data_IF_066119251328
#
_entry.id   IF_066119251328
#
_cell.length_a   1.000
_cell.length_b   1.000
_cell.length_c   1.000
_cell.angle_alpha   90.00
_cell.angle_beta   90.00
_cell.angle_gamma   90.00
#
_symmetry.space_group_name_H-M   'P 1'
#
loop_
_entity.id
_entity.type
_entity.pdbx_description
1 polymer ?
#
# COMPACT_ATOMS: atom_id res chain seq x y z
N UNK A 1 14.23 10.76 -1.43
CA UNK A 1 13.14 11.29 -2.18
C UNK A 1 13.19 10.43 -3.79
N UNK A 2 14.72 11.18 -4.38
CA UNK A 2 15.11 10.50 -5.82
C UNK A 2 14.83 8.91 -5.88
N UNK A 3 14.83 8.04 -5.28
CA UNK A 3 14.35 6.73 -5.52
C UNK A 3 12.88 6.32 -5.74
N UNK A 4 11.67 7.30 -5.00
CA UNK A 4 10.48 7.00 -5.54
C UNK A 4 10.44 7.81 -6.73
N UNK A 5 10.93 9.00 -6.86
CA UNK A 5 10.75 9.46 -8.29
C UNK A 5 11.02 8.48 -9.22
N UNK A 6 12.60 8.40 -9.13
CA UNK A 6 12.95 7.79 -10.72
C UNK A 6 11.83 6.02 -10.47
N UNK A 7 11.77 5.67 -9.55
CA UNK A 7 10.05 4.70 -9.67
C UNK A 7 8.98 4.79 -10.13
N UNK A 8 8.66 5.71 -9.93
CA UNK A 8 7.15 6.48 -10.55
C UNK A 8 7.63 6.91 -11.90
N UNK A 9 8.68 7.39 -12.50
CA UNK A 9 9.17 8.05 -14.10
C UNK A 9 9.58 6.66 -14.74
N UNK A 10 10.27 5.64 -14.37
CA UNK A 10 10.20 4.07 -14.40
C UNK A 10 9.00 3.60 -15.21
N UNK A 11 7.76 3.35 -14.11
CA UNK A 11 6.65 2.78 -14.38
C UNK A 11 5.29 3.97 -14.55
N UNK A 12 6.42 5.20 -15.63
CA UNK A 12 5.06 6.23 -15.92
C UNK A 12 3.95 6.79 -15.02
N UNK A 13 4.27 6.95 -14.15
CA UNK A 13 3.22 7.95 -13.32
C UNK A 13 3.71 9.06 -13.13
N UNK A 14 2.84 10.23 -13.54
CA UNK A 14 2.48 11.77 -13.27
C UNK A 14 2.82 12.05 -11.81
N UNK A 15 3.27 12.58 -11.66
CA UNK A 15 3.83 13.39 -9.92
C UNK A 15 3.45 14.88 -10.26
N UNK A 16 3.34 15.52 -8.72
CA UNK A 16 3.71 16.69 -8.65
C UNK A 16 4.11 16.86 -7.33
N UNK A 17 4.63 17.84 -6.97
CA UNK A 17 5.09 18.28 -5.55
C UNK A 17 4.52 19.03 -5.29
N UNK A 18 4.06 19.04 -3.98
CA UNK A 18 2.72 19.74 -3.23
C UNK A 18 3.24 20.41 -2.15
N UNK A 19 2.60 21.38 -1.56
CA UNK A 19 3.32 21.93 -0.11
C UNK A 19 3.05 21.28 1.32
N UNK A 20 3.71 21.50 2.06
CA UNK A 20 3.22 20.91 3.10
C UNK A 20 1.86 21.42 3.87
N UNK A 21 1.50 22.97 3.70
CA UNK A 21 0.21 23.49 4.15
C UNK A 21 -0.82 22.90 3.40
N UNK A 22 -0.80 22.89 2.51
CA UNK A 22 -1.81 22.03 1.63
C UNK A 22 -1.92 20.84 2.24
N UNK A 23 -0.91 19.70 2.34
CA UNK A 23 -0.98 18.61 3.08
C UNK A 23 -1.44 18.26 4.28
N UNK A 24 -1.20 19.72 5.56
CA UNK A 24 -1.73 20.00 6.97
C UNK A 24 -2.93 20.17 6.71
N UNK A 25 -3.88 21.02 6.22
CA UNK A 25 -4.84 21.34 5.54
C UNK A 25 -6.08 19.93 5.36
N UNK A 26 -5.80 19.72 4.60
CA UNK A 26 -6.28 18.61 4.25
C UNK A 26 -6.06 17.51 5.65
N UNK A 27 -5.07 17.22 6.37
CA UNK A 27 -4.91 16.12 7.47
C UNK A 27 -6.17 16.69 8.60
N UNK A 28 -6.25 18.17 8.43
CA UNK A 28 -7.17 18.76 9.36
C UNK A 28 -8.50 18.46 9.51
N UNK A 29 -9.15 18.44 8.20
CA UNK A 29 -10.08 18.27 8.04
C UNK A 29 -10.73 17.10 8.00
N UNK A 30 -9.84 15.95 8.35
CA UNK A 30 -10.35 14.82 8.73
C UNK A 30 -10.55 14.39 9.96
N UNK A 31 -11.80 13.33 9.82
CA UNK A 31 -12.73 13.40 10.75
C UNK A 31 -12.61 12.98 11.99
N UNK A 32 -12.31 12.82 12.95
CA UNK A 32 -11.23 12.17 14.18
C UNK A 32 -12.31 11.53 15.68
N UNK A 33 -13.42 11.87 15.36
CA UNK A 33 -13.93 11.60 16.46
C UNK A 33 -14.38 10.34 16.85
N UNK A 34 -14.00 9.28 15.73
CA UNK A 34 -13.98 8.04 16.13
C UNK A 34 -12.81 7.41 15.51
N UNK A 35 -11.46 7.06 16.26
CA UNK A 35 -10.26 6.66 15.79
C UNK A 35 -10.00 4.97 16.06
N UNK A 36 -9.69 4.27 15.40
CA UNK A 36 -10.11 2.93 15.46
C UNK A 36 -8.05 2.26 14.92
N UNK A 37 -7.52 1.20 15.38
CA UNK A 37 -6.00 1.18 15.08
C UNK A 37 -6.72 -0.65 14.69
N UNK A 38 -5.70 -1.37 13.79
CA UNK A 38 -5.61 -2.64 13.65
C UNK A 38 -4.42 -3.04 13.85
N UNK A 39 -4.52 -4.10 14.56
CA UNK A 39 -3.27 -4.82 15.01
C UNK A 39 -3.45 -6.65 14.96
N UNK A 40 -2.25 -7.29 15.06
CA UNK A 40 -2.17 -8.92 15.14
C UNK A 40 -2.62 -8.63 16.53
N UNK A 41 -3.60 -10.04 16.19
CA UNK A 41 -3.81 -10.11 17.96
C UNK A 41 -2.60 -11.20 18.29
N UNK A 42 -2.39 -11.39 19.46
CA UNK A 42 -1.12 -12.14 20.28
C UNK A 42 -2.20 -13.34 21.00
N UNK A 43 -1.50 -14.36 20.79
CA UNK A 43 -2.56 -15.59 21.94
C UNK A 43 -1.43 -16.87 21.75
N UNK A 44 -2.08 -18.15 22.52
CA UNK A 44 -1.61 -18.90 23.39
C UNK A 44 -2.23 -20.46 22.82
N UNK A 45 -1.09 -20.92 22.43
CA UNK A 45 -1.48 -22.67 21.67
C UNK A 45 -1.02 -23.17 22.59
N UNK A 46 -2.14 -24.10 23.01
CA UNK A 46 -1.32 -25.40 23.98
C UNK A 46 -1.24 -26.53 23.35
N UNK A 47 -0.09 -26.77 23.16
CA UNK A 47 1.00 -28.10 21.94
C UNK A 47 0.66 -29.09 22.73
N UNK A 48 0.06 -29.57 23.93
CA UNK A 48 -0.18 -30.42 24.68
C UNK A 48 1.32 -31.20 24.68
N UNK A 49 2.49 -30.69 24.72
CA UNK A 49 3.84 -31.32 24.85
C UNK A 49 4.05 -31.49 26.08
N UNK A 50 5.06 -32.03 25.92
CA UNK A 50 5.91 -31.61 27.71
C UNK A 50 7.08 -30.61 27.80
N UNK A 51 7.97 -31.05 26.60
CA UNK A 51 9.12 -30.24 26.15
C UNK A 51 8.70 -28.64 25.90
N UNK A 52 7.26 -28.66 25.30
CA UNK A 52 7.01 -26.85 24.88
C UNK A 52 5.18 -27.13 25.10
N UNK A 53 4.75 -27.04 26.41
CA UNK A 53 3.16 -27.26 26.25
C UNK A 53 2.19 -25.77 26.01
N UNK A 54 3.39 -24.55 26.01
CA UNK A 54 2.46 -23.53 25.38
C UNK A 54 3.49 -23.09 24.55
N UNK A 55 3.13 -22.47 23.11
CA UNK A 55 3.09 -21.64 22.36
C UNK A 55 2.91 -20.24 22.22
N UNK A 56 3.20 -19.24 22.07
CA UNK A 56 3.03 -18.01 21.57
C UNK A 56 3.19 -17.54 20.72
N UNK A 57 1.45 -17.41 20.38
CA UNK A 57 1.23 -17.35 18.60
C UNK A 57 0.96 -16.00 18.15
N UNK A 58 1.17 -15.63 16.63
CA UNK A 58 0.92 -14.29 16.11
C UNK A 58 0.56 -14.79 14.60
N UNK A 59 -0.26 -14.05 14.12
CA UNK A 59 -0.18 -14.67 12.73
C UNK A 59 0.73 -13.99 11.54
N UNK A 60 0.76 -14.10 10.79
CA UNK A 60 1.38 -12.99 9.19
C UNK A 60 0.65 -12.82 8.25
N UNK A 61 0.60 -11.14 8.40
CA UNK A 61 0.02 -11.11 6.92
C UNK A 61 0.45 -11.35 5.80
N UNK A 62 -0.84 -12.45 5.00
CA UNK A 62 -0.01 -12.56 3.63
C UNK A 62 -0.37 -11.94 2.54
N UNK A 63 0.63 -12.07 1.64
CA UNK A 63 -0.02 -11.23 -0.05
C UNK A 63 -1.03 -12.59 -0.68
N UNK A 64 -1.94 -11.84 -0.64
CA UNK A 64 -3.59 -11.99 -0.94
C UNK A 64 -3.90 -11.97 -2.49
N UNK A 65 -2.51 -10.86 -2.91
CA UNK A 65 -2.53 -10.51 -4.80
C UNK A 65 -3.67 -9.33 -4.52
N UNK A 66 -4.94 -8.95 -3.72
CA UNK A 66 -6.15 -7.92 -4.12
C UNK A 66 -5.86 -6.93 -4.35
N UNK A 67 -6.21 -5.95 -5.09
CA UNK A 67 -6.59 -4.99 -5.27
C UNK A 67 -7.37 -4.24 -4.30
N UNK A 68 -7.00 -3.02 -3.93
CA UNK A 68 -7.40 -1.73 -2.93
C UNK A 68 -8.76 -1.34 -3.69
N UNK A 69 -9.56 -1.86 -4.21
CA UNK A 69 -10.42 -1.38 -5.00
C UNK A 69 -11.81 -1.38 -3.73
N UNK A 70 -11.81 -2.36 -2.60
CA UNK A 70 -12.85 -2.20 -1.70
C UNK A 70 -12.73 -1.10 -0.92
N UNK A 71 -11.43 -0.64 -0.52
CA UNK A 71 -11.12 0.20 0.42
C UNK A 71 -11.51 1.56 -0.27
N UNK A 72 -10.70 1.56 -1.63
CA UNK A 72 -10.92 3.10 -2.10
C UNK A 72 -12.45 3.77 -2.39
N UNK A 73 -13.35 2.25 -2.31
CA UNK A 73 -14.68 2.62 -2.60
C UNK A 73 -15.31 2.84 -1.70
N UNK A 74 -15.36 2.30 0.01
CA UNK A 74 -15.66 2.53 1.25
C UNK A 74 -15.67 4.35 1.46
N UNK A 75 -14.28 4.24 1.19
CA UNK A 75 -13.71 6.03 1.39
C UNK A 75 -14.63 6.90 0.73
N UNK A 76 -14.63 6.31 -0.91
CA UNK A 76 -15.14 7.33 -1.71
C UNK A 76 -16.90 7.37 -0.96
N UNK A 77 -17.24 6.70 -0.52
CA UNK A 77 -18.50 6.74 -0.06
C UNK A 77 -18.64 7.05 1.64
N UNK A 78 -17.69 7.53 2.02
CA UNK A 78 -17.53 8.39 3.03
C UNK A 78 -16.82 9.44 3.10
N UNK A 79 -17.01 10.37 3.14
CA UNK A 79 -15.68 12.12 2.97
C UNK A 79 -15.82 12.20 4.38
N UNK A 80 -14.02 13.00 4.29
CA UNK A 80 -13.60 13.35 5.65
C UNK A 80 -12.80 12.27 6.20
N UNK A 81 -13.48 10.76 6.01
CA UNK A 81 -12.85 10.20 6.53
C UNK A 81 -10.85 9.50 5.83
N UNK A 82 -9.67 8.79 6.95
CA UNK A 82 -9.11 8.73 6.23
C UNK A 82 -8.71 6.89 7.06
N UNK A 83 -7.57 6.45 6.13
CA UNK A 83 -7.10 4.95 6.50
C UNK A 83 -5.17 5.61 6.29
N UNK A 84 -4.75 5.22 7.55
CA UNK A 84 -3.29 5.81 7.58
C UNK A 84 -2.58 4.50 8.04
N UNK A 85 -2.16 3.91 6.93
CA UNK A 85 -0.89 3.14 7.17
C UNK A 85 0.64 3.41 7.63
N UNK A 86 0.86 3.52 8.38
CA UNK A 86 2.44 3.63 8.80
C UNK A 86 3.14 3.05 8.97
N UNK A 87 4.95 3.11 8.77
CA UNK A 87 6.22 1.91 8.46
C UNK A 87 6.70 2.94 9.49
N UNK A 88 7.57 2.39 10.27
CA UNK A 88 8.64 2.62 11.12
C UNK A 88 9.72 1.33 11.08
N UNK A 89 10.99 1.70 10.68
CA UNK A 89 12.12 1.01 10.43
C UNK A 89 12.74 0.49 11.93
N UNK A 90 12.91 -0.79 11.60
CA UNK A 90 12.85 -1.55 12.55
C UNK A 90 13.69 -2.79 12.65
N UNK A 91 14.57 -3.15 13.36
CA UNK A 91 15.26 -4.65 13.13
C UNK A 91 14.95 -5.27 14.79
N UNK A 92 15.14 -6.67 14.26
CA UNK A 92 15.26 -8.03 15.37
C UNK A 92 16.26 -7.15 16.56
N UNK A 93 16.17 -7.72 17.72
CA UNK A 93 17.27 -7.21 18.90
C UNK A 93 18.05 -8.35 18.99
N UNK A 94 18.94 -8.57 20.25
CA UNK A 94 19.61 -9.58 20.13
C UNK A 94 18.59 -10.73 21.05
N UNK A 95 18.09 -10.59 21.21
CA UNK A 95 17.28 -11.29 22.42
C UNK A 95 16.07 -12.20 21.63
N UNK A 96 15.36 -11.15 20.92
CA UNK A 96 14.28 -11.55 19.60
C UNK A 96 15.03 -12.79 18.89
N UNK A 97 15.93 -12.10 17.94
CA UNK A 97 16.37 -13.27 17.47
C UNK A 97 17.08 -14.13 17.93
N UNK A 98 17.29 -14.42 18.78
CA UNK A 98 17.91 -16.21 19.72
C UNK A 98 16.42 -16.50 20.28
N UNK A 99 15.87 -15.81 20.57
CA UNK A 99 14.49 -16.46 21.30
C UNK A 99 13.47 -17.01 19.83
N UNK A 100 13.59 -16.18 18.45
CA UNK A 100 12.94 -16.44 17.28
C UNK A 100 13.54 -18.24 16.98
N UNK A 101 14.77 -17.98 17.25
CA UNK A 101 15.72 -19.37 16.87
C UNK A 101 15.43 -20.23 17.50
N UNK A 102 15.05 -20.11 19.06
CA UNK A 102 15.33 -20.99 19.64
C UNK A 102 13.85 -22.38 19.78
N UNK A 103 12.96 -20.75 19.50
CA UNK A 103 11.77 -21.36 19.00
C UNK A 103 11.34 -22.52 17.73
N UNK A 104 11.63 -21.52 16.84
CA UNK A 104 11.90 -22.42 15.14
C UNK A 104 12.17 -23.36 15.70
N UNK A 105 13.34 -24.02 16.25
CA UNK A 105 14.12 -24.98 16.27
C UNK A 105 13.11 -26.11 17.26
N UNK A 106 12.82 -25.62 18.27
CA UNK A 106 11.82 -26.50 19.16
C UNK A 106 10.62 -27.25 18.20
N UNK A 107 10.13 -25.88 17.46
CA UNK A 107 8.52 -26.35 16.62
C UNK A 107 8.91 -27.33 15.51
N UNK A 108 10.37 -26.92 14.91
CA UNK A 108 10.55 -28.07 13.65
C UNK A 108 10.74 -29.24 14.18
N UNK A 109 11.55 -29.53 15.64
CA UNK A 109 11.67 -30.85 16.14
C UNK A 109 10.20 -31.32 16.55
N UNK A 110 9.57 -30.69 17.23
CA UNK A 110 8.06 -30.80 17.06
C UNK A 110 7.51 -31.22 15.79
N UNK A 111 7.36 -30.68 15.10
CA UNK A 111 6.72 -30.85 13.62
C UNK A 111 7.16 -32.45 12.77
N UNK A 112 8.11 -32.51 12.80
CA UNK A 112 9.33 -33.74 12.40
C UNK A 112 8.94 -35.28 12.88
N UNK A 113 8.11 -35.13 13.94
CA UNK A 113 7.76 -36.03 15.03
C UNK A 113 9.05 -36.87 15.87
N UNK A 114 10.13 -36.07 15.78
CA UNK A 114 11.39 -36.68 16.09
C UNK A 114 11.60 -36.58 17.77
N UNK A 115 10.24 -35.63 18.41
CA UNK A 115 10.30 -35.87 19.76
C UNK A 115 9.35 -37.45 20.25
N UNK A 116 10.35 -38.68 20.77
CA UNK A 116 9.54 -39.40 21.15
C UNK A 116 8.15 -39.18 22.48
N UNK A 117 7.70 -38.37 22.45
CA UNK A 117 7.20 -37.87 23.99
C UNK A 117 6.22 -37.06 23.70
N UNK A 118 4.54 -37.55 23.53
CA UNK A 118 3.54 -36.82 23.50
C UNK A 118 2.89 -37.51 21.95
N UNK A 119 1.79 -36.92 22.19
CA UNK A 119 0.28 -36.88 20.98
C UNK A 119 0.41 -35.55 20.63
N UNK A 120 1.10 -34.78 19.87
CA UNK A 120 1.34 -33.57 19.68
C UNK A 120 0.29 -33.58 18.42
N UNK A 121 -0.23 -33.15 18.12
CA UNK A 121 -1.00 -32.41 16.82
C UNK A 121 -0.41 -31.59 15.84
N UNK A 122 0.45 -32.70 15.15
CA UNK A 122 1.08 -31.82 14.16
C UNK A 122 1.04 -30.98 13.63
N UNK A 123 -0.32 -30.80 13.12
CA UNK A 123 -0.87 -29.59 12.17
C UNK A 123 -0.43 -27.99 13.03
N UNK A 124 -0.88 -28.21 14.59
CA UNK A 124 -0.81 -27.25 15.23
C UNK A 124 0.44 -26.36 15.20
N UNK A 125 1.43 -27.42 15.44
CA UNK A 125 3.26 -27.32 15.89
C UNK A 125 3.08 -27.05 14.09
N UNK A 126 3.09 -27.44 13.25
CA UNK A 126 3.42 -26.33 11.86
C UNK A 126 2.75 -25.70 11.77
N UNK A 127 1.56 -25.16 12.16
CA UNK A 127 1.65 -23.84 11.68
C UNK A 127 2.26 -22.94 12.31
N UNK A 128 2.80 -22.71 13.94
CA UNK A 128 3.19 -22.08 14.52
C UNK A 128 4.72 -21.89 13.80
N UNK A 129 5.42 -23.17 13.15
CA UNK A 129 6.95 -23.24 12.95
C UNK A 129 7.06 -22.47 11.55
N UNK A 130 5.68 -22.08 10.71
CA UNK A 130 6.13 -21.54 9.50
C UNK A 130 6.06 -19.91 9.72
N UNK A 131 5.49 -19.50 10.71
CA UNK A 131 5.37 -18.06 11.25
C UNK A 131 6.77 -18.13 12.12
N UNK A 132 7.09 -18.19 12.67
CA UNK A 132 8.54 -18.36 13.72
C UNK A 132 9.55 -18.71 12.63
N UNK A 133 9.47 -19.17 11.47
CA UNK A 133 10.45 -20.04 10.05
C UNK A 133 10.55 -19.24 9.88
N UNK A 134 9.81 -17.99 9.68
CA UNK A 134 9.19 -16.71 8.12
C UNK A 134 9.68 -15.68 8.75
N UNK A 135 9.97 -15.37 9.79
CA UNK A 135 10.36 -14.16 10.75
C UNK A 135 12.07 -14.56 11.13
N UNK A 136 12.51 -15.56 11.56
CA UNK A 136 13.83 -16.07 11.53
C UNK A 136 14.41 -16.16 10.07
N UNK A 137 13.86 -16.41 8.53
CA UNK A 137 14.89 -16.56 7.55
C UNK A 137 14.81 -14.27 7.39
N UNK A 138 13.82 -13.92 8.07
CA UNK A 138 13.80 -12.37 7.42
C UNK A 138 14.94 -11.34 8.09
N UNK A 139 15.29 -12.18 9.33
CA UNK A 139 16.31 -11.40 9.94
C UNK A 139 17.36 -10.42 9.82
N UNK A 140 18.12 -10.39 8.49
CA UNK A 140 18.71 -9.90 7.79
C UNK A 140 18.08 -8.61 6.50
N UNK A 141 16.73 -8.92 6.69
CA UNK A 141 15.82 -8.03 5.47
C UNK A 141 15.23 -7.00 6.20
N UNK A 142 14.87 -5.56 5.59
CA UNK A 142 14.14 -4.95 5.52
C UNK A 142 13.03 -5.24 6.58
N UNK A 143 12.99 -5.23 8.02
CA UNK A 143 11.20 -5.48 9.20
C UNK A 143 10.83 -3.65 9.36
N UNK A 144 9.69 -3.52 9.73
CA UNK A 144 9.21 -2.83 9.87
C UNK A 144 8.04 -2.88 11.33
N UNK A 145 8.35 -1.91 12.09
CA UNK A 145 6.99 -1.78 12.87
C UNK A 145 6.15 -1.10 11.90
N UNK A 146 4.65 -1.17 12.61
CA UNK A 146 3.65 -0.76 11.81
C UNK A 146 2.64 -0.10 12.10
N UNK A 147 1.48 0.69 12.28
CA UNK A 147 0.00 1.34 12.55
C UNK A 147 -0.99 1.12 11.25
N UNK A 148 -1.84 0.86 11.51
CA UNK A 148 -3.14 0.84 10.63
C UNK A 148 -4.16 1.34 11.32
N UNK A 149 -4.12 2.74 11.11
CA UNK A 149 -5.01 3.30 11.79
C UNK A 149 -6.47 4.33 11.10
N UNK A 150 -7.61 4.15 11.55
CA UNK A 150 -8.96 4.18 10.67
C UNK A 150 -9.84 5.33 11.19
N UNK A 151 -9.81 6.52 10.70
CA UNK A 151 -10.16 7.93 11.03
C UNK A 151 -11.59 7.46 10.46
N UNK A 152 -12.43 8.61 11.32
CA UNK A 152 -13.97 9.29 10.99
C UNK A 152 -14.99 9.24 11.84
N UNK A 153 -16.28 9.49 11.90
CA UNK A 153 -17.44 9.69 13.03
C UNK A 153 -17.39 7.87 13.93
N UNK A 154 -18.98 8.20 14.68
CA UNK A 154 -19.02 6.89 15.11
C UNK A 154 -19.53 5.87 14.26
N UNK A 155 -20.26 6.59 13.13
CA UNK A 155 -20.63 5.18 12.11
C UNK A 155 -19.26 4.74 11.08
N UNK A 156 -18.76 6.11 10.12
CA UNK A 156 -18.19 5.45 9.31
C UNK A 156 -16.96 4.59 9.87
N UNK A 157 -16.46 4.97 10.96
CA UNK A 157 -14.83 4.34 11.18
C UNK A 157 -15.11 3.15 11.42
N UNK A 158 -16.20 2.36 12.28
CA UNK A 158 -16.42 0.68 12.06
C UNK A 158 -16.94 -0.05 10.74
N UNK A 159 -17.79 1.56 10.24
CA UNK A 159 -17.51 0.46 8.29
C UNK A 159 -16.71 0.48 7.74
N UNK A 160 -15.84 1.32 7.50
CA UNK A 160 -13.96 1.34 7.03
C UNK A 160 -13.41 0.32 7.61
N UNK A 161 -12.99 -0.14 9.19
CA UNK A 161 -12.69 -0.89 9.82
C UNK A 161 -12.91 -1.79 9.01
N UNK A 162 -13.86 -2.09 8.85
CA UNK A 162 -14.53 -3.93 8.62
C UNK A 162 -14.07 -4.00 6.97
N UNK A 163 -13.98 -3.31 6.29
CA UNK A 163 -13.61 -3.19 5.05
C UNK A 163 -11.95 -3.45 5.09
N UNK A 164 -11.05 -2.66 5.92
CA UNK A 164 -10.17 -2.71 5.87
C UNK A 164 -9.51 -4.16 6.73
N UNK A 165 -10.54 -4.88 7.73
CA UNK A 165 -9.92 -6.19 8.21
C UNK A 165 -10.24 -6.99 6.82
N UNK A 166 -11.57 -6.99 5.73
CA UNK A 166 -11.46 -7.97 5.49
C UNK A 166 -10.42 -8.18 4.14
N UNK A 167 -9.97 -6.78 3.95
CA UNK A 167 -8.56 -6.87 3.05
C UNK A 167 -7.95 -7.43 3.38
N UNK A 168 -7.51 -7.30 4.71
CA UNK A 168 -6.15 -8.43 5.19
C UNK A 168 -6.45 -9.61 6.03
N UNK A 169 -7.11 -10.05 6.16
CA UNK A 169 -8.05 -11.24 6.56
C UNK A 169 -9.02 -11.87 5.47
N UNK A 170 -8.02 -13.21 4.79
CA UNK A 170 -9.24 -13.74 3.68
C UNK A 170 -9.28 -15.46 4.27
N UNK A 171 -10.55 -16.04 3.70
CA UNK A 171 -10.92 -16.76 4.37
C UNK A 171 -9.99 -18.22 4.48
N UNK A 172 -9.01 -17.92 3.01
CA UNK A 172 -8.37 -18.82 2.87
C UNK A 172 -7.06 -18.98 3.43
N UNK A 173 -6.41 -17.95 4.38
CA UNK A 173 -5.27 -17.26 5.00
C UNK A 173 -5.89 -16.00 6.39
N UNK A 174 -6.00 -16.94 7.37
CA UNK A 174 -6.86 -16.32 8.36
C UNK A 174 -5.66 -15.33 9.65
N UNK A 175 -6.25 -14.32 9.26
CA UNK A 175 -4.55 -13.45 10.24
C UNK A 175 -5.82 -12.87 11.40
N UNK A 176 -5.57 -13.50 12.94
CA UNK A 176 -6.32 -12.87 13.69
C UNK A 176 -5.27 -11.26 14.00
N UNK A 177 -6.63 -10.90 13.67
CA UNK A 177 -6.30 -9.06 14.47
C UNK A 177 -7.41 -8.87 15.03
N UNK A 178 -7.28 -7.67 15.75
CA UNK A 178 -8.59 -7.04 16.76
C UNK A 178 -8.09 -5.87 16.76
N UNK A 179 -9.45 -4.73 17.02
CA UNK A 179 -9.59 -3.20 16.70
C UNK A 179 -9.25 -2.87 17.89
N UNK A 180 -8.28 -1.88 18.50
CA UNK A 180 -8.17 -0.94 19.38
C UNK A 180 -8.67 0.49 19.44
N UNK A 181 -9.61 0.91 19.78
CA UNK A 181 -10.16 2.12 20.35
C UNK A 181 -9.38 3.18 20.63
N UNK A 182 -8.77 4.47 19.63
CA UNK A 182 -8.17 5.53 20.16
C UNK A 182 -9.07 6.40 20.40
N UNK A 183 -8.15 7.47 21.33
CA UNK A 183 -9.21 8.83 21.74
C UNK A 183 -8.42 9.76 20.68
N UNK A 184 -9.19 10.94 20.13
CA UNK A 184 -8.39 11.59 19.57
C UNK A 184 -7.32 12.20 19.92
N UNK A 185 -7.05 12.60 21.30
CA UNK A 185 -6.15 13.05 22.35
C UNK A 185 -4.85 12.40 22.74
N UNK A 186 -4.99 11.16 21.80
CA UNK A 186 -3.60 10.37 21.63
C UNK A 186 -3.49 10.01 20.25
N UNK A 187 -3.78 10.19 19.15
CA UNK A 187 -3.63 10.48 17.99
C UNK A 187 -2.93 12.04 17.42
N UNK A 188 -4.09 12.97 17.82
CA UNK A 188 -3.69 14.05 17.51
C UNK A 188 -2.80 15.02 16.40
N UNK A 189 -3.66 14.00 15.25
CA UNK A 189 -3.23 14.34 14.05
C UNK A 189 -3.15 15.92 13.67
N UNK A 190 -3.57 16.83 13.99
CA UNK A 190 -3.53 18.24 13.47
C UNK A 190 -1.82 18.93 14.07
N UNK A 191 -1.38 18.17 15.11
CA UNK A 191 -0.23 19.36 15.62
C UNK A 191 0.91 18.56 15.74
N UNK A 192 1.02 16.77 15.91
CA UNK A 192 1.70 15.62 15.73
C UNK A 192 1.70 14.98 14.89
N UNK A 193 1.27 15.47 13.90
CA UNK A 193 1.27 14.33 12.24
C UNK A 193 2.93 13.28 12.20
N UNK A 194 4.09 14.61 12.33
CA UNK A 194 5.12 14.18 11.99
C UNK A 194 5.40 13.07 13.18
N UNK A 195 6.03 13.17 14.21
CA UNK A 195 6.16 12.16 15.11
C UNK A 195 4.98 11.08 15.30
N UNK A 196 3.87 11.05 14.31
CA UNK A 196 2.71 10.39 15.10
C UNK A 196 3.16 8.89 15.15
N UNK A 197 3.69 8.18 14.01
CA UNK A 197 3.82 6.83 13.59
C UNK A 197 4.64 6.32 15.12
N UNK A 198 5.59 6.84 15.48
CA UNK A 198 5.71 6.74 16.85
C UNK A 198 5.09 6.62 18.03
N UNK A 199 4.58 7.73 18.20
CA UNK A 199 3.67 8.44 19.35
C UNK A 199 2.38 7.22 19.34
N UNK A 200 1.83 7.05 18.51
CA UNK A 200 1.15 5.80 18.72
C UNK A 200 1.13 4.70 18.58
N UNK A 201 1.96 3.97 18.26
CA UNK A 201 2.80 2.87 18.17
C UNK A 201 3.23 2.32 20.04
N UNK A 202 3.70 3.40 20.19
CA UNK A 202 4.00 3.41 22.02
C UNK A 202 2.86 3.04 22.60
N UNK A 203 1.55 3.80 22.01
CA UNK A 203 0.25 3.43 23.04
C UNK A 203 -0.32 2.18 22.53
N UNK A 204 0.09 1.65 21.05
CA UNK A 204 -0.92 0.24 20.61
C UNK A 204 0.01 -1.08 21.52
N UNK A 205 1.26 -0.51 21.49
CA UNK A 205 2.41 -1.51 22.21
C UNK A 205 1.84 -2.30 23.51
N UNK A 206 1.23 -0.68 24.39
CA UNK A 206 0.53 -1.17 25.91
C UNK A 206 -0.72 -1.34 26.05
N UNK A 207 -1.63 -0.77 24.65
CA UNK A 207 -2.98 -1.34 25.70
C UNK A 207 -3.37 -2.50 24.87
N UNK A 208 -4.27 -2.29 25.35
CA UNK A 208 -5.33 -3.81 25.95
C UNK A 208 -4.39 -4.83 25.27
N UNK A 209 -2.94 -5.35 25.82
CA UNK A 209 -2.31 -6.62 26.26
C UNK A 209 -2.89 -7.50 26.91
N UNK A 210 -2.31 -8.83 26.81
CA UNK A 210 -2.97 -9.98 27.26
C UNK A 210 -2.57 -10.29 28.78
N UNK A 211 -2.54 -9.57 30.02
CA UNK A 211 -2.06 -9.78 31.15
C UNK A 211 -1.83 -11.04 31.52
N UNK A 212 -2.44 -12.33 31.03
CA UNK A 212 -2.44 -13.41 31.20
C UNK A 212 -1.15 -14.10 30.59
N UNK A 213 -0.63 -13.49 30.00
CA UNK A 213 0.72 -13.78 28.93
C UNK A 213 1.67 -13.18 29.73
N UNK A 214 1.56 -11.75 29.95
CA UNK A 214 2.71 -11.14 29.98
C UNK A 214 3.18 -11.31 31.74
N UNK A 215 2.10 -11.64 32.49
CA UNK A 215 2.48 -11.91 34.05
C UNK A 215 2.60 -13.17 34.12
N UNK A 216 2.55 -14.45 33.29
CA UNK A 216 2.88 -15.70 33.83
C UNK A 216 4.18 -16.27 33.89
N UNK A 217 5.37 -15.34 33.58
CA UNK A 217 6.29 -16.22 33.63
C UNK A 217 6.58 -17.28 32.75
N UNK A 218 5.64 -17.14 31.54
CA UNK A 218 6.12 -18.42 30.65
C UNK A 218 6.60 -18.14 29.54
N UNK A 219 6.31 -16.79 29.20
CA UNK A 219 7.30 -15.97 27.78
C UNK A 219 8.18 -15.45 28.42
N UNK A 220 9.12 -15.05 27.23
CA UNK A 220 10.40 -13.90 27.40
C UNK A 220 9.93 -12.31 26.64
N UNK A 221 9.98 -11.62 27.06
CA UNK A 221 9.50 -9.81 27.22
C UNK A 221 10.34 -9.81 25.34
N UNK A 222 11.58 -10.52 24.98
CA UNK A 222 11.90 -11.00 23.38
C UNK A 222 10.50 -11.35 22.63
N UNK A 223 9.22 -11.49 23.27
CA UNK A 223 8.30 -11.65 21.90
C UNK A 223 7.34 -10.45 21.51
N UNK A 224 7.61 -9.57 22.72
CA UNK A 224 6.15 -8.53 23.14
C UNK A 224 6.46 -7.45 22.24
N UNK A 225 7.26 -7.67 20.95
CA UNK A 225 7.37 -6.19 20.06
C UNK A 225 6.79 -7.38 18.75
N UNK A 226 6.99 -8.61 18.49
CA UNK A 226 6.91 -9.40 17.08
C UNK A 226 5.16 -9.00 17.02
N UNK A 227 4.29 -9.19 17.32
CA UNK A 227 3.34 -8.66 16.56
C UNK A 227 2.65 -7.67 16.46
N UNK A 228 4.01 -6.42 16.59
CA UNK A 228 3.92 -5.00 15.99
C UNK A 228 4.60 -4.55 14.44
N UNK A 229 5.26 -6.44 14.24
CA UNK A 229 6.52 -6.53 13.93
C UNK A 229 6.01 -7.23 12.42
N UNK A 230 6.28 -6.46 11.22
CA UNK A 230 6.04 -7.09 9.54
C UNK A 230 7.31 -7.19 8.97
N UNK A 231 7.34 -7.50 7.66
CA UNK A 231 8.67 -7.49 7.01
C UNK A 231 7.36 -6.85 5.68
N UNK A 232 9.24 -6.52 4.68
CA UNK A 232 8.28 -5.76 3.61
C UNK A 232 7.14 -6.21 2.59
N UNK A 233 7.17 -7.32 2.69
CA UNK A 233 6.27 -8.67 1.92
C UNK A 233 5.41 -8.08 2.37
N UNK A 234 4.69 -8.85 3.94
CA UNK A 234 3.30 -8.18 4.96
C UNK A 234 2.94 -6.61 4.67
N UNK A 235 4.13 -5.45 4.47
CA UNK A 235 3.75 -4.22 3.96
C UNK A 235 3.19 -4.18 2.80
N UNK A 236 3.75 -4.95 1.76
CA UNK A 236 3.24 -4.88 0.35
C UNK A 236 1.72 -4.95 0.05
N UNK A 237 1.34 -5.51 0.72
CA UNK A 237 -0.40 -5.84 0.98
C UNK A 237 -1.73 -4.72 1.07
N UNK A 238 -0.68 -4.01 1.66
CA UNK A 238 -1.50 -2.24 2.32
C UNK A 238 -0.87 -1.07 1.48
N UNK A 239 0.26 -1.17 1.39
CA UNK A 239 0.89 -0.30 0.36
C UNK A 239 0.82 -0.46 -1.21
N UNK A 240 -0.19 -0.67 -1.74
CA UNK A 240 0.03 -0.61 -2.89
C UNK A 240 -1.00 0.86 -3.74
N UNK A 241 -0.36 0.77 -4.60
CA UNK A 241 -1.51 2.15 -5.19
C UNK A 241 -3.12 1.42 -6.11
N UNK A 242 -4.00 2.23 -5.28
CA UNK A 242 -5.01 1.47 -6.03
C UNK A 242 -5.22 1.93 -7.71
N UNK A 243 -5.13 1.21 -8.87
CA UNK A 243 -5.45 1.56 -10.60
C UNK A 243 -7.04 1.59 -10.39
N UNK A 244 -7.00 2.84 -11.52
CA UNK A 244 -8.02 2.95 -11.99
C UNK A 244 -8.62 1.94 -12.44
N UNK A 245 -10.05 1.62 -12.29
CA UNK A 245 -10.48 0.24 -13.27
C UNK A 245 -11.60 0.67 -13.38
N UNK A 246 -12.54 -0.88 -14.13
CA UNK A 246 -14.01 -0.86 -14.42
C UNK A 246 -14.59 -1.06 -13.01
N UNK A 247 -13.77 -1.88 -12.21
CA UNK A 247 -14.15 -1.81 -10.25
C UNK A 247 -13.61 -0.72 -9.77
N UNK A 248 -12.59 0.42 -10.04
CA UNK A 248 -12.05 1.00 -8.74
C UNK A 248 -12.00 2.24 -9.65
N UNK A 249 -13.49 3.26 -9.31
CA UNK A 249 -13.38 4.37 -9.99
C UNK A 249 -12.66 5.64 -9.67
N UNK A 250 -12.31 5.40 -8.36
CA UNK A 250 -11.97 6.56 -7.65
C UNK A 250 -9.86 6.24 -7.59
N UNK A 251 -9.62 5.56 -8.40
CA UNK A 251 -8.36 5.04 -8.56
C UNK A 251 -7.23 5.71 -9.43
N UNK A 252 -6.16 5.78 -9.27
CA UNK A 252 -4.82 6.43 -10.19
C UNK A 252 -5.29 6.24 -11.95
N UNK A 253 -5.13 7.05 -12.21
CA UNK A 253 -5.17 6.80 -13.80
C UNK A 253 -4.17 6.52 -13.92
N UNK A 254 -3.97 5.01 -14.84
CA UNK A 254 -2.74 5.08 -15.68
C UNK A 254 -2.79 5.31 -17.08
N UNK A 255 -1.59 5.78 -17.23
CA UNK A 255 -1.50 6.83 -18.77
C UNK A 255 -0.71 5.50 -19.43
N UNK A 256 -1.63 4.45 -19.84
CA UNK A 256 -1.27 3.36 -21.02
C UNK A 256 -0.72 3.63 -22.25
N UNK A 257 -1.36 5.24 -22.42
CA UNK A 257 -0.63 5.81 -23.39
C UNK A 257 0.62 6.13 -23.60
N UNK A 258 1.84 6.01 -22.84
CA UNK A 258 3.28 6.63 -22.52
C UNK A 258 3.95 5.34 -23.77
N UNK A 259 3.05 4.41 -24.62
CA UNK A 259 3.47 3.42 -25.39
C UNK A 259 4.52 4.20 -26.18
N UNK A 260 5.80 4.71 -26.02
CA UNK A 260 6.40 5.61 -27.10
C UNK A 260 5.85 5.89 -28.36
N UNK A 261 5.37 7.44 -28.02
CA UNK A 261 4.95 7.61 -29.49
C UNK A 261 6.36 8.27 -29.83
N UNK A 262 6.46 7.24 -31.18
CA UNK A 262 7.87 8.01 -31.86
C UNK A 262 8.14 8.94 -32.03
N UNK A 263 9.48 8.96 -31.01
CA UNK A 263 10.74 10.81 -30.98
C UNK A 263 9.86 11.30 -32.24
N UNK A 264 9.00 12.52 -32.17
CA UNK A 264 8.65 13.31 -32.91
C UNK A 264 9.67 14.36 -32.79
N UNK A 265 10.91 14.65 -34.00
CA UNK A 265 11.80 15.53 -34.01
C UNK A 265 10.87 17.04 -33.53
N UNK A 266 12.19 17.36 -32.54
CA UNK A 266 11.56 19.03 -31.39
C UNK A 266 11.29 19.95 -32.71
N UNK A 267 10.93 19.94 -33.74
CA UNK A 267 10.35 20.89 -34.20
C UNK A 267 8.86 20.72 -34.83
N UNK A 268 8.27 19.50 -34.23
CA UNK A 268 6.82 19.28 -34.54
C UNK A 268 5.52 19.99 -34.31
N UNK A 269 6.29 20.14 -32.62
CA UNK A 269 5.31 20.32 -31.10
C UNK A 269 5.73 22.05 -31.00
N UNK A 270 4.17 22.79 -30.90
CA UNK A 270 4.57 24.07 -30.62
C UNK A 270 5.92 24.99 -31.59
N UNK A 271 6.16 24.72 -32.40
CA UNK A 271 7.34 25.04 -33.38
C UNK A 271 6.54 25.37 -34.80
N UNK A 272 5.69 24.64 -35.46
CA UNK A 272 5.56 24.84 -36.90
C UNK A 272 4.74 26.06 -37.36
N UNK A 273 4.85 26.78 -38.45
CA UNK A 273 4.19 27.51 -39.26
C UNK A 273 2.64 27.51 -39.78
N UNK A 274 2.62 26.32 -40.14
CA UNK A 274 1.23 25.68 -40.39
C UNK A 274 0.85 24.58 -39.37
N UNK A 275 -0.36 25.12 -38.54
CA UNK A 275 -0.85 24.58 -37.47
C UNK A 275 -2.01 23.33 -38.13
N UNK A 276 -1.97 22.33 -37.45
CA UNK A 276 -2.46 20.83 -38.62
C UNK A 276 -3.88 20.35 -37.43
N UNK A 277 -3.20 20.79 -36.11
CA UNK A 277 -4.18 19.94 -35.03
C UNK A 277 -3.59 20.12 -33.84
N UNK A 278 -4.39 19.65 -32.93
CA UNK A 278 -3.83 19.78 -31.27
C UNK A 278 -3.46 18.13 -31.26
N UNK A 279 -2.60 17.90 -30.03
CA UNK A 279 -2.06 16.56 -29.52
C UNK A 279 -3.57 15.99 -28.76
N UNK A 280 -4.37 14.79 -29.01
CA UNK A 280 -5.45 14.63 -28.05
C UNK A 280 -4.68 14.17 -26.50
N UNK A 281 -3.30 13.84 -26.64
CA UNK A 281 -2.82 12.77 -25.47
C UNK A 281 -1.95 14.52 -24.44
N UNK A 282 -2.04 15.69 -24.84
CA UNK A 282 -1.85 16.57 -24.40
C UNK A 282 -2.92 17.37 -23.69
N UNK A 283 -2.83 17.31 -21.89
CA UNK A 283 -3.40 18.20 -21.31
C UNK A 283 -3.56 19.38 -20.64
N UNK A 284 -2.55 19.96 -21.78
CA UNK A 284 -2.40 21.52 -22.03
C UNK A 284 -2.40 22.51 -23.50
N UNK A 285 -3.17 21.02 -24.26
CA UNK A 285 -3.26 21.75 -25.39
C UNK A 285 -2.58 22.10 -26.42
N UNK A 286 -1.59 21.14 -26.22
CA UNK A 286 -0.08 21.44 -27.65
C UNK A 286 -0.51 21.03 -28.79
N UNK A 287 0.42 22.32 -29.38
CA UNK A 287 -0.05 22.10 -31.17
C UNK A 287 0.82 21.62 -31.65
N UNK A 288 0.30 20.87 -33.23
CA UNK A 288 1.01 20.04 -34.10
C UNK A 288 1.10 20.88 -35.00
N UNK A 289 2.26 21.47 -35.80
CA UNK A 289 2.61 22.39 -36.67
C UNK A 289 3.19 21.28 -37.92
N UNK A 290 4.08 21.95 -38.96
CA UNK A 290 4.46 21.80 -39.80
C UNK A 290 4.96 23.13 -40.44
N UNK A 291 6.54 22.63 -40.45
CA UNK A 291 7.31 23.94 -40.96
C UNK A 291 7.52 24.08 -42.48
N UNK A 292 7.60 25.08 -43.05
CA UNK A 292 7.10 25.33 -44.45
C UNK A 292 8.53 25.02 -45.15
N UNK A 293 9.49 24.78 -44.45
CA UNK A 293 10.67 24.24 -44.58
C UNK A 293 10.79 22.77 -45.60
N UNK A 294 10.58 22.47 -44.44
CA UNK A 294 9.94 20.77 -44.17
C UNK A 294 9.10 19.98 -45.22
N UNK A 295 7.96 20.93 -46.05
CA UNK A 295 7.33 20.91 -47.21
C UNK A 295 7.67 20.71 -48.38
N UNK A 296 8.67 21.52 -48.58
CA UNK A 296 9.58 21.66 -49.88
C UNK A 296 10.32 20.19 -50.11
N UNK A 297 10.00 19.13 -49.07
CA UNK A 297 10.61 18.24 -49.52
C UNK A 297 10.18 16.49 -49.72
N UNK A 298 8.90 17.11 -50.52
CA UNK A 298 7.60 16.33 -50.50
C UNK A 298 6.92 15.63 -49.65
N UNK A 299 5.59 15.40 -49.42
CA UNK A 299 5.16 14.90 -48.65
C UNK A 299 3.71 14.25 -48.54
N UNK A 300 3.61 13.04 -48.13
CA UNK A 300 2.75 11.57 -48.41
C UNK A 300 1.95 11.60 -47.31
N UNK A 301 0.39 11.45 -47.88
CA UNK A 301 -0.69 11.26 -46.80
C UNK A 301 -1.23 9.96 -47.69
N UNK A 302 -1.17 9.05 -46.69
CA UNK A 302 -2.00 8.01 -46.69
C UNK A 302 -2.96 7.56 -45.90
N UNK A 303 -4.22 6.95 -45.88
CA UNK A 303 -5.23 6.53 -45.52
C UNK A 303 -6.49 5.89 -45.71
N UNK A 304 -7.55 4.84 -45.44
CA UNK A 304 -8.19 3.88 -46.09
C UNK A 304 -9.53 5.22 -46.94
N UNK A 305 -10.90 5.23 -47.55
CA UNK A 305 -11.34 5.97 -48.21
C UNK A 305 -12.76 6.20 -46.56
N UNK A 306 -12.94 7.35 -46.97
CA UNK A 306 -13.49 8.13 -45.71
C UNK A 306 -12.77 8.82 -44.11
N UNK A 307 -11.48 8.30 -44.60
CA UNK A 307 -10.25 8.96 -43.46
C UNK A 307 -9.81 10.22 -43.42
N UNK A 308 -10.70 10.68 -43.98
CA UNK A 308 -10.26 12.64 -44.08
C UNK A 308 -9.04 13.35 -44.68
N UNK A 309 -8.57 11.91 -45.76
CA UNK A 309 -7.60 12.83 -46.11
C UNK A 309 -7.70 14.24 -47.08
N UNK A 310 -8.98 14.51 -48.01
CA UNK A 310 -9.37 15.49 -48.51
C UNK A 310 -9.65 16.34 -48.09
N UNK A 311 -9.78 16.31 -46.16
CA UNK A 311 -10.13 17.28 -45.41
C UNK A 311 -9.06 17.80 -44.79
N UNK A 312 -8.16 17.20 -44.40
CA UNK A 312 -6.55 17.57 -43.71
C UNK A 312 -5.83 18.24 -45.58
N UNK A 313 -6.16 18.21 -46.57
CA UNK A 313 -5.54 18.83 -47.18
C UNK A 313 -6.49 20.14 -47.31
N UNK A 314 -7.67 20.57 -47.71
CA UNK A 314 -8.34 21.55 -47.72
C UNK A 314 -7.84 22.72 -46.53
N UNK A 315 -7.81 22.12 -44.90
CA UNK A 315 -7.89 22.91 -44.03
C UNK A 315 -6.13 23.14 -43.84
N UNK A 316 -5.54 22.37 -44.18
CA UNK A 316 -3.51 22.76 -44.13
C UNK A 316 -3.24 23.85 -45.12
N UNK A 317 -3.89 24.03 -46.48
CA UNK A 317 -3.26 24.71 -47.49
C UNK A 317 -4.42 25.39 -48.30
N UNK A 318 -5.89 25.55 -47.27
CA UNK A 318 -7.07 26.11 -47.54
C UNK A 318 -6.84 27.29 -47.41
N UNK A 319 -7.18 28.50 -48.67
CA UNK A 319 -6.84 30.11 -48.26
C UNK A 319 -7.48 30.65 -47.29
N UNK A 320 -7.21 31.79 -46.76
CA UNK A 320 -7.64 32.53 -45.24
C UNK A 320 -8.47 33.65 -46.05
N UNK A 321 -10.03 32.96 -46.84
CA UNK A 321 -11.04 33.98 -47.56
C UNK A 321 -12.14 33.80 -46.98
N UNK A 322 -12.38 32.93 -45.88
CA UNK A 322 -13.78 32.48 -45.46
C UNK A 322 -13.29 32.06 -43.52
N UNK A 323 -13.67 33.28 -43.44
CA UNK A 323 -13.43 33.01 -41.64
C UNK A 323 -13.80 34.52 -41.53
N UNK A 324 -15.27 34.67 -41.76
CA UNK A 324 -16.01 35.14 -40.89
C UNK A 324 -17.51 34.90 -40.53
#
# INVERSE_FOLDING_TARGET
>A
MRACQSALELQKYEYEERSMEEMTEKIKNIEASSVKALVKEEGVENLQNQMLPFCYTYDRIQDTAQDLSRLVNILTAHPDCAVSFQLIPARLEGQEQEELSRMMQILDMLGKGTAEIGNVSFALAEKNAEVYRYYAIQRNNPLFLYNILIYGNQTSAPEISSRVYAQLNTPKQPVKMKFIDLQEGEVQKDTNFYPLPWAVNEVLMTRERESQIWNSGVFSEAYYRLPYMITAEEASEFFRLPIGSSRVSAGLPVNESGKTSKTYADHIINAGDIEIGTLKSSSRGDKIGISLKDLAKHMLVVGTPGSGKNNFFCRTFGSPLERT
#
